data_IF_789800045290
#
_entry.id   IF_789800045290
#
_cell.length_a   1.000
_cell.length_b   1.000
_cell.length_c   1.000
_cell.angle_alpha   90.00
_cell.angle_beta   90.00
_cell.angle_gamma   90.00
#
_symmetry.space_group_name_H-M   'P 1'
#
loop_
_entity.id
_entity.type
_entity.pdbx_description
1 polymer ?
#
# COMPACT_ATOMS: atom_id res chain seq x y z
N UNK A 1 17.37 -43.11 -16.70
CA UNK A 1 18.68 -41.64 -17.04
C UNK A 1 17.40 -40.23 -16.95
N UNK A 2 16.51 -40.03 -17.92
CA UNK A 2 15.73 -38.69 -17.46
C UNK A 2 15.61 -38.58 -16.16
N UNK A 3 14.70 -39.32 -15.75
CA UNK A 3 14.16 -39.22 -14.51
C UNK A 3 15.02 -38.39 -13.52
N UNK A 4 16.06 -39.05 -12.86
CA UNK A 4 17.01 -38.59 -11.94
C UNK A 4 17.77 -37.73 -12.11
N UNK A 5 17.64 -36.29 -13.08
CA UNK A 5 18.28 -35.64 -13.74
C UNK A 5 17.10 -34.75 -13.62
N UNK A 6 15.85 -34.76 -13.62
CA UNK A 6 14.41 -33.98 -13.62
C UNK A 6 14.60 -33.57 -11.48
N UNK A 7 14.52 -35.33 -10.73
CA UNK A 7 14.69 -35.01 -9.40
C UNK A 7 15.43 -34.47 -9.13
N UNK A 8 16.75 -34.26 -9.12
CA UNK A 8 17.62 -33.71 -9.03
C UNK A 8 17.60 -31.79 -9.17
N UNK A 9 16.84 -31.73 -9.83
CA UNK A 9 16.70 -30.48 -10.43
C UNK A 9 15.66 -29.76 -9.69
N UNK A 10 14.94 -30.34 -9.00
CA UNK A 10 13.32 -30.23 -8.23
C UNK A 10 13.88 -29.59 -6.91
N UNK A 11 14.30 -31.05 -6.35
CA UNK A 11 15.07 -30.75 -4.84
C UNK A 11 16.18 -29.18 -4.45
N UNK A 12 16.93 -29.08 -6.10
CA UNK A 12 18.04 -28.35 -5.76
C UNK A 12 16.90 -26.94 -5.96
N UNK A 13 15.91 -26.35 -6.90
CA UNK A 13 14.49 -25.40 -6.78
C UNK A 13 14.20 -25.47 -4.88
N UNK A 14 13.70 -26.49 -4.45
CA UNK A 14 13.16 -26.35 -3.53
C UNK A 14 13.99 -26.10 -2.51
N UNK A 15 15.27 -26.60 -2.33
CA UNK A 15 16.43 -26.19 -1.27
C UNK A 15 16.28 -24.80 -1.43
N UNK A 16 16.62 -24.44 -2.90
CA UNK A 16 16.82 -22.80 -2.82
C UNK A 16 15.56 -21.48 -2.42
N UNK A 17 14.50 -21.98 -2.71
CA UNK A 17 13.33 -21.41 -2.37
C UNK A 17 13.07 -21.61 -0.52
N UNK A 18 13.86 -22.71 0.00
CA UNK A 18 14.03 -22.66 1.69
C UNK A 18 15.17 -21.61 2.04
N UNK A 19 15.94 -22.16 1.69
CA UNK A 19 17.33 -20.74 1.78
C UNK A 19 16.89 -19.79 1.61
N UNK A 20 15.98 -19.14 0.93
CA UNK A 20 15.87 -17.62 0.38
C UNK A 20 15.05 -17.26 1.78
N UNK A 21 13.63 -18.17 1.67
CA UNK A 21 12.97 -18.29 3.04
C UNK A 21 13.24 -18.10 4.32
N UNK A 22 14.30 -18.72 4.56
CA UNK A 22 15.06 -18.93 5.89
C UNK A 22 15.55 -17.70 5.84
N UNK A 23 16.82 -16.57 5.43
CA UNK A 23 17.71 -16.34 5.32
C UNK A 23 16.42 -14.26 5.37
N UNK A 24 15.10 -14.51 4.83
CA UNK A 24 13.92 -13.58 5.44
C UNK A 24 13.77 -13.56 6.34
N UNK A 25 13.37 -14.57 7.07
CA UNK A 25 12.89 -15.29 8.54
C UNK A 25 14.47 -14.72 9.35
N UNK A 26 15.37 -15.01 8.95
CA UNK A 26 16.74 -14.74 9.83
C UNK A 26 16.76 -13.01 10.09
N UNK A 27 16.84 -12.50 8.62
CA UNK A 27 17.19 -10.34 8.40
C UNK A 27 15.61 -10.03 9.40
N UNK A 28 14.49 -10.75 8.98
CA UNK A 28 13.46 -10.07 10.11
C UNK A 28 13.34 -10.25 11.12
N UNK A 29 13.96 -11.35 11.44
CA UNK A 29 14.29 -11.60 13.17
C UNK A 29 15.39 -10.76 14.09
N UNK A 30 16.63 -10.36 13.23
CA UNK A 30 17.86 -9.33 13.48
C UNK A 30 17.19 -8.34 13.23
N UNK A 31 16.86 -7.94 12.65
CA UNK A 31 15.94 -6.18 12.46
C UNK A 31 15.01 -5.79 13.47
N UNK A 32 13.89 -6.74 13.98
CA UNK A 32 13.50 -6.86 15.51
C UNK A 32 13.94 -6.99 16.30
N UNK A 33 14.92 -7.67 16.69
CA UNK A 33 15.58 -7.22 17.80
C UNK A 33 16.69 -6.17 17.86
N UNK A 34 17.55 -5.73 16.98
CA UNK A 34 18.21 -4.36 16.44
C UNK A 34 17.34 -3.66 16.71
N UNK A 35 16.22 -2.95 16.18
CA UNK A 35 14.83 -2.32 16.66
C UNK A 35 14.59 -2.32 18.02
N UNK A 36 14.03 -3.42 18.62
CA UNK A 36 13.93 -3.40 20.17
C UNK A 36 14.87 -3.11 20.90
N UNK A 37 16.44 -3.19 20.22
CA UNK A 37 17.67 -2.97 21.03
C UNK A 37 17.94 -1.10 21.22
N UNK A 38 17.42 -0.68 19.69
CA UNK A 38 17.34 0.77 19.34
C UNK A 38 16.25 1.11 20.72
N UNK A 39 15.33 0.85 20.55
CA UNK A 39 14.16 1.81 21.61
C UNK A 39 14.68 0.98 23.38
N UNK A 40 15.29 0.43 23.65
CA UNK A 40 16.11 0.40 24.68
C UNK A 40 17.45 1.35 25.11
N UNK A 41 17.71 1.22 24.00
CA UNK A 41 19.17 2.49 24.09
C UNK A 41 18.99 3.78 24.02
N UNK A 42 18.00 4.52 23.23
CA UNK A 42 16.56 5.29 23.16
C UNK A 42 16.34 5.84 24.70
N UNK A 43 15.38 4.87 25.36
CA UNK A 43 15.27 5.02 26.88
C UNK A 43 14.16 6.11 26.10
N UNK A 44 13.17 6.26 25.30
CA UNK A 44 11.34 7.10 25.73
C UNK A 44 11.08 7.12 26.27
N UNK A 45 10.98 8.42 26.94
CA UNK A 45 10.01 8.03 28.14
C UNK A 45 8.76 9.25 28.27
N UNK A 46 9.06 10.19 27.10
CA UNK A 46 7.64 10.66 26.55
C UNK A 46 7.63 10.76 25.26
N UNK A 47 6.72 11.35 24.25
CA UNK A 47 6.53 11.39 23.22
C UNK A 47 6.95 13.00 22.75
N UNK A 48 7.61 13.77 22.27
CA UNK A 48 7.57 15.06 22.11
C UNK A 48 6.58 15.64 20.95
N UNK A 49 6.00 16.67 20.75
CA UNK A 49 5.41 17.00 19.00
C UNK A 49 4.70 16.43 18.62
N UNK A 50 4.67 15.81 17.02
CA UNK A 50 4.29 15.21 16.21
C UNK A 50 3.87 13.68 16.91
N UNK A 51 4.65 13.38 17.39
CA UNK A 51 4.86 11.65 18.10
C UNK A 51 3.56 11.57 18.97
N UNK A 52 4.04 12.91 20.29
CA UNK A 52 3.06 12.98 21.28
C UNK A 52 1.41 13.23 20.71
N UNK A 53 1.08 13.74 19.80
CA UNK A 53 0.25 14.30 18.95
C UNK A 53 -0.23 12.91 18.40
N UNK A 54 0.22 12.00 17.40
CA UNK A 54 -0.59 11.11 17.24
C UNK A 54 -0.71 9.77 18.48
N UNK A 55 0.03 9.84 19.11
CA UNK A 55 -0.22 8.60 20.06
C UNK A 55 -1.29 9.65 21.28
N UNK A 56 -1.53 10.79 21.27
CA UNK A 56 -2.66 11.16 21.94
C UNK A 56 -4.11 10.67 21.59
N UNK A 57 -4.02 11.24 20.15
CA UNK A 57 -5.21 10.88 19.05
C UNK A 57 -5.60 9.67 18.73
N UNK A 58 -4.47 8.44 18.93
CA UNK A 58 -4.66 6.92 19.65
C UNK A 58 -5.65 6.47 20.64
N UNK A 59 -5.76 7.25 21.22
CA UNK A 59 -6.85 7.04 22.89
C UNK A 59 -8.34 6.67 21.92
N UNK A 60 -9.10 5.42 22.51
CA UNK A 60 -10.15 5.18 21.87
C UNK A 60 -11.38 6.33 21.82
N UNK A 61 -11.42 7.00 23.40
CA UNK A 61 -12.32 7.65 23.26
C UNK A 61 -12.30 9.06 22.22
N UNK A 62 -11.04 9.37 21.72
CA UNK A 62 -10.75 10.49 20.52
C UNK A 62 -10.66 9.81 18.92
N UNK A 63 -11.32 8.09 18.89
CA UNK A 63 -11.30 7.65 17.27
C UNK A 63 -12.93 7.48 17.47
N UNK A 64 -13.37 7.78 18.34
CA UNK A 64 -14.89 7.53 18.08
C UNK A 64 -15.46 8.67 18.04
N UNK A 65 -15.15 9.93 18.66
CA UNK A 65 -15.15 11.37 18.32
C UNK A 65 -13.75 12.24 17.79
N UNK A 66 -13.61 11.78 16.50
CA UNK A 66 -12.13 12.32 15.79
C UNK A 66 -12.13 13.71 15.60
N UNK A 67 -11.35 14.84 15.99
CA UNK A 67 -11.63 16.02 15.86
C UNK A 67 -11.59 16.43 14.10
N UNK A 68 -12.56 17.28 14.06
CA UNK A 68 -12.61 17.28 12.51
C UNK A 68 -11.69 18.49 12.26
N UNK A 69 -10.93 19.54 13.23
CA UNK A 69 -9.45 20.30 12.34
C UNK A 69 -8.73 19.52 12.05
N UNK A 70 -8.11 18.23 12.58
CA UNK A 70 -6.67 17.53 12.32
C UNK A 70 -7.26 16.16 11.39
N UNK A 71 -5.91 16.55 10.21
CA UNK A 71 -6.42 15.21 9.40
C UNK A 71 -5.25 13.97 9.50
N UNK A 72 -5.61 13.05 8.84
CA UNK A 72 -4.94 11.65 9.22
C UNK A 72 -5.50 10.83 10.36
N UNK A 73 -6.80 10.45 10.48
CA UNK A 73 -7.58 9.27 11.30
C UNK A 73 -6.70 7.92 11.00
N UNK A 74 -6.37 7.70 10.35
CA UNK A 74 -6.28 6.07 9.58
C UNK A 74 -4.85 5.32 10.79
N UNK A 75 -3.38 6.29 10.91
CA UNK A 75 -2.33 6.00 11.67
C UNK A 75 -2.41 5.74 13.17
N UNK A 76 -3.65 7.12 13.96
CA UNK A 76 -4.08 7.25 15.29
C UNK A 76 -5.20 5.98 15.51
N UNK A 77 -5.38 5.21 14.34
CA UNK A 77 -6.51 3.79 14.75
C UNK A 77 -5.52 2.67 14.15
N UNK A 78 -4.06 3.07 13.69
CA UNK A 78 -3.40 1.86 13.70
C UNK A 78 -2.45 1.97 15.12
N UNK A 79 -2.38 3.24 15.57
CA UNK A 79 -1.73 2.78 17.02
C UNK A 79 -2.47 2.49 18.59
N UNK A 80 -4.07 2.78 18.16
CA UNK A 80 -4.85 2.58 19.24
C UNK A 80 -4.52 0.88 19.92
N UNK A 81 -4.41 0.00 19.02
CA UNK A 81 -3.80 -1.13 19.81
C UNK A 81 -3.23 -1.14 21.34
N UNK A 82 -2.15 -0.89 20.37
CA UNK A 82 -0.72 -0.84 21.31
C UNK A 82 -1.12 0.30 22.28
N UNK A 83 -1.60 1.72 21.79
CA UNK A 83 -2.38 2.40 22.83
C UNK A 83 -3.22 2.10 24.31
N UNK A 84 -4.43 1.33 23.65
CA UNK A 84 -4.79 0.35 24.52
C UNK A 84 -4.42 -0.64 25.63
N UNK A 85 -3.32 -1.03 25.19
CA UNK A 85 -2.49 -1.71 25.94
C UNK A 85 -1.48 -1.34 27.00
N UNK A 86 -1.14 -0.02 26.52
CA UNK A 86 -0.15 0.82 27.68
C UNK A 86 -1.29 1.36 28.25
N UNK A 87 -2.86 1.90 27.84
CA UNK A 87 -3.15 2.60 28.51
C UNK A 87 -3.86 1.39 30.05
N UNK A 88 -4.10 0.15 29.52
CA UNK A 88 -4.99 -1.26 30.36
C UNK A 88 -4.01 -1.43 31.81
N UNK A 89 -2.68 -1.73 30.82
CA UNK A 89 -1.65 -2.10 31.57
C UNK A 89 -0.64 -1.39 31.87
N UNK A 90 -0.65 -0.29 32.73
CA UNK A 90 0.30 0.49 33.32
C UNK A 90 1.33 0.14 33.25
N UNK A 91 1.79 -0.49 33.71
CA UNK A 91 3.47 -1.58 34.31
C UNK A 91 3.85 -1.77 32.75
N UNK A 92 3.48 -2.03 31.42
CA UNK A 92 3.93 -2.17 30.18
C UNK A 92 4.76 -0.42 29.88
N UNK A 93 3.85 0.25 30.31
CA UNK A 93 4.22 1.64 29.94
C UNK A 93 4.61 1.60 28.12
N UNK A 94 4.99 2.30 27.18
CA UNK A 94 5.19 1.92 25.67
C UNK A 94 5.46 0.76 25.48
N UNK A 95 5.90 -0.69 26.03
CA UNK A 95 6.56 -1.64 25.60
C UNK A 95 5.45 -2.24 24.27
N UNK A 96 4.19 -1.89 24.22
CA UNK A 96 3.25 -2.45 23.28
C UNK A 96 4.10 -1.62 21.93
N UNK A 97 3.67 -0.67 22.13
CA UNK A 97 4.12 0.30 20.80
C UNK A 97 5.70 -0.01 20.61
N UNK A 98 6.76 -0.08 20.85
CA UNK A 98 7.95 -0.50 21.09
C UNK A 98 8.36 -1.83 20.26
N UNK A 99 7.42 -3.16 20.93
CA UNK A 99 7.12 -4.08 19.94
C UNK A 99 6.64 -4.21 18.74
N UNK A 100 5.25 -3.50 18.53
CA UNK A 100 4.52 -3.58 17.50
C UNK A 100 5.41 -2.41 16.34
N UNK A 101 5.74 -1.46 16.44
CA UNK A 101 6.71 -0.64 15.67
C UNK A 101 8.05 -1.90 15.18
N UNK A 102 8.70 -2.38 16.48
CA UNK A 102 10.03 -3.20 15.59
C UNK A 102 9.53 -4.18 14.60
N UNK A 103 8.64 -5.02 15.15
CA UNK A 103 7.78 -6.25 14.15
C UNK A 103 7.24 -5.56 13.08
N UNK A 104 6.90 -4.41 12.80
CA UNK A 104 5.60 -3.70 11.72
C UNK A 104 6.50 -3.78 11.05
N UNK A 105 8.37 -2.34 11.33
CA UNK A 105 9.38 -2.03 10.61
C UNK A 105 10.37 -3.05 10.59
N UNK A 106 10.50 -4.10 10.69
CA UNK A 106 11.17 -5.07 10.18
C UNK A 106 10.67 -6.09 9.49
N UNK A 107 9.38 -6.28 9.51
CA UNK A 107 8.31 -7.27 8.48
C UNK A 107 8.70 -5.77 6.80
N UNK A 108 8.45 -4.57 6.96
CA UNK A 108 8.59 -3.47 6.14
C UNK A 108 10.02 -3.81 5.43
N UNK A 109 11.07 -3.71 6.46
CA UNK A 109 12.17 -3.18 5.65
C UNK A 109 13.28 -4.96 5.32
N UNK A 110 12.35 -6.20 5.82
CA UNK A 110 12.84 -7.42 5.56
C UNK A 110 12.45 -7.91 4.67
N UNK A 111 11.24 -7.81 4.55
CA UNK A 111 10.46 -8.36 3.77
C UNK A 111 9.94 -8.00 2.68
N UNK A 112 8.71 -6.90 2.99
CA UNK A 112 8.05 -6.10 2.21
C UNK A 112 9.12 -5.36 1.10
N UNK A 113 9.85 -4.60 1.55
CA UNK A 113 10.12 -3.61 0.63
C UNK A 113 11.44 -3.97 -0.29
N UNK A 114 12.28 -5.40 0.11
CA UNK A 114 13.16 -6.21 -0.30
C UNK A 114 12.11 -7.14 -1.20
N UNK A 115 10.81 -7.44 -1.22
CA UNK A 115 10.12 -7.89 -1.86
C UNK A 115 9.28 -7.29 -3.42
N UNK A 116 9.37 -5.61 -3.02
CA UNK A 116 8.98 -5.18 -4.08
C UNK A 116 10.18 -4.85 -5.14
N UNK A 117 10.83 -4.57 -4.72
CA UNK A 117 11.79 -4.40 -5.37
C UNK A 117 12.47 -5.92 -6.26
N UNK A 118 12.59 -6.53 -5.88
CA UNK A 118 12.32 -8.02 -6.42
C UNK A 118 11.37 -7.78 -7.61
N UNK A 119 10.28 -7.79 -7.26
CA UNK A 119 9.08 -7.86 -8.49
C UNK A 119 9.26 -6.52 -9.28
N UNK A 120 9.74 -5.94 -8.88
CA UNK A 120 10.08 -4.61 -10.42
C UNK A 120 11.42 -4.84 -11.05
N UNK A 121 12.78 -5.21 -10.29
CA UNK A 121 14.16 -4.88 -10.91
C UNK A 121 14.39 -6.69 -11.14
N UNK A 122 13.33 -7.99 -10.35
CA UNK A 122 13.75 -9.20 -10.50
C UNK A 122 15.71 -9.14 -9.74
N UNK A 123 16.37 -10.32 -9.44
CA UNK A 123 17.51 -10.14 -9.12
C UNK A 123 16.92 -11.42 -7.31
N UNK A 124 18.06 -11.77 -6.22
CA UNK A 124 18.27 -11.80 -5.32
C UNK A 124 18.75 -11.34 -4.37
N UNK A 125 18.01 -11.13 -3.34
CA UNK A 125 18.45 -10.54 -2.30
C UNK A 125 18.60 -11.46 -1.02
N UNK A 126 20.49 -11.33 -0.80
CA UNK A 126 21.18 -12.26 0.34
C UNK A 126 20.66 -11.41 1.80
N UNK A 127 20.95 -12.48 2.96
CA UNK A 127 20.07 -11.59 4.38
C UNK A 127 21.26 -10.14 4.29
N UNK A 128 22.57 -10.46 3.91
CA UNK A 128 23.35 -9.21 4.48
C UNK A 128 22.99 -7.65 3.47
N UNK A 129 21.77 -7.52 2.23
CA UNK A 129 21.68 -6.94 1.53
C UNK A 129 20.26 -6.55 1.93
N UNK A 130 19.73 -7.25 2.72
CA UNK A 130 18.17 -7.36 3.51
C UNK A 130 18.66 -6.18 4.75
N UNK A 131 20.24 -6.34 5.39
CA UNK A 131 20.20 -6.00 7.01
C UNK A 131 20.81 -3.97 6.20
N UNK A 132 21.31 -3.68 5.32
CA UNK A 132 21.84 -2.36 4.88
C UNK A 132 20.63 -1.40 4.89
N UNK A 133 19.89 -1.84 4.70
CA UNK A 133 19.02 -0.30 4.78
C UNK A 133 18.70 0.04 6.58
N UNK A 134 17.69 -1.30 6.53
CA UNK A 134 17.52 -1.36 8.43
C UNK A 134 18.62 -0.52 9.21
N UNK A 135 19.83 -0.79 8.90
CA UNK A 135 21.07 -0.47 9.86
C UNK A 135 20.98 0.74 9.47
N UNK A 136 21.23 1.20 8.17
CA UNK A 136 21.40 2.95 8.03
C UNK A 136 20.49 3.22 8.39
N UNK A 137 18.94 3.46 8.69
CA UNK A 137 17.73 4.13 9.14
C UNK A 137 18.10 3.74 10.41
N UNK A 138 18.33 2.52 11.11
CA UNK A 138 18.27 2.91 13.06
C UNK A 138 20.06 4.06 13.08
N UNK A 139 20.93 3.83 12.51
CA UNK A 139 22.29 4.82 12.52
C UNK A 139 22.18 6.29 12.65
N UNK A 140 21.57 6.43 11.03
CA UNK A 140 21.20 7.92 10.28
C UNK A 140 20.15 8.78 11.51
N UNK A 141 18.75 7.57 11.38
CA UNK A 141 17.23 8.02 11.44
C UNK A 141 16.95 7.63 12.59
N UNK A 142 17.21 7.57 13.77
CA UNK A 142 17.06 6.33 15.07
C UNK A 142 15.52 6.80 15.51
N UNK A 143 15.25 8.05 15.26
CA UNK A 143 13.85 9.05 15.59
C UNK A 143 13.14 8.03 14.59
N UNK A 144 12.77 7.86 13.59
CA UNK A 144 11.43 7.47 12.42
C UNK A 144 11.44 6.09 12.91
N UNK A 145 11.92 5.38 13.83
CA UNK A 145 11.92 4.03 14.21
C UNK A 145 11.41 4.35 15.47
N UNK A 146 12.22 5.20 16.35
CA UNK A 146 11.70 5.47 18.10
C UNK A 146 10.38 5.87 18.15
N UNK A 147 10.01 6.80 17.30
CA UNK A 147 8.76 7.43 17.92
C UNK A 147 7.68 7.31 16.77
N UNK A 148 6.76 7.27 17.18
CA UNK A 148 5.22 7.24 16.23
C UNK A 148 5.27 8.60 15.37
N UNK A 149 5.97 8.67 14.54
CA UNK A 149 5.75 9.43 13.32
C UNK A 149 5.13 8.84 12.28
N UNK A 150 4.28 9.68 11.41
CA UNK A 150 3.49 9.02 10.29
C UNK A 150 3.63 8.96 8.87
N UNK A 151 5.41 9.23 8.75
CA UNK A 151 6.49 9.18 7.69
C UNK A 151 6.20 7.76 6.89
N UNK A 152 7.00 6.91 8.44
CA UNK A 152 7.33 5.31 7.77
C UNK A 152 6.16 4.42 7.90
N UNK A 153 4.60 4.68 8.55
CA UNK A 153 3.49 4.19 8.22
C UNK A 153 3.14 4.57 6.79
N UNK A 154 3.28 5.73 6.61
CA UNK A 154 2.29 5.93 4.92
C UNK A 154 3.46 5.18 3.78
N UNK A 155 4.75 5.59 4.08
CA UNK A 155 5.85 4.55 3.29
C UNK A 155 4.88 3.34 3.13
N UNK A 156 5.54 2.59 4.39
CA UNK A 156 4.99 1.00 4.19
C UNK A 156 3.52 1.24 3.53
N UNK A 157 2.41 1.19 3.82
CA UNK A 157 1.52 1.35 3.30
C UNK A 157 1.17 1.32 1.94
N UNK A 158 2.19 2.61 1.10
CA UNK A 158 2.29 3.00 0.00
C UNK A 158 3.11 1.84 -0.73
N UNK A 159 4.12 1.18 -0.22
CA UNK A 159 4.74 0.29 -0.64
C UNK A 159 4.33 -1.53 -1.03
N UNK A 160 3.51 -1.52 0.06
CA UNK A 160 2.99 -2.35 0.49
C UNK A 160 1.63 -2.53 -1.24
N UNK A 161 1.02 -0.93 -0.70
CA UNK A 161 -0.19 -1.00 -2.15
C UNK A 161 0.65 -1.64 -3.40
N UNK A 162 1.51 -1.01 -3.66
CA UNK A 162 2.82 -1.07 -5.06
C UNK A 162 2.75 -2.60 -5.08
N UNK A 163 3.32 -3.62 -4.25
CA UNK A 163 3.43 -4.91 -4.08
C UNK A 163 2.45 -5.55 -4.14
N UNK A 164 1.03 -5.34 -3.56
CA UNK A 164 0.23 -6.26 -3.89
C UNK A 164 -0.38 -5.87 -5.37
N UNK A 165 -0.21 -4.77 -5.95
CA UNK A 165 -0.92 -4.44 -7.41
C UNK A 165 -0.11 -5.70 -8.13
N UNK A 166 0.96 -5.18 -8.21
CA UNK A 166 2.60 -6.23 -8.96
C UNK A 166 2.29 -7.57 -8.58
N UNK A 167 1.66 -7.88 -7.68
CA UNK A 167 1.60 -9.25 -7.15
C UNK A 167 -0.19 -9.69 -7.51
N UNK A 168 -0.78 -8.69 -7.83
CA UNK A 168 -2.40 -8.76 -8.86
C UNK A 168 -1.70 -9.47 -10.61
N UNK A 169 -0.62 -8.51 -10.94
CA UNK A 169 -0.11 -9.00 -12.42
C UNK A 169 0.16 -10.50 -12.35
N UNK A 170 1.27 -11.05 -11.89
CA UNK A 170 1.76 -12.25 -11.71
C UNK A 170 0.61 -13.69 -11.54
N UNK A 171 -0.62 -12.81 -10.74
CA UNK A 171 -1.90 -14.17 -10.08
C UNK A 171 -2.55 -14.54 -11.70
N UNK A 172 -2.64 -15.90 -11.59
CA UNK A 172 -3.79 -16.50 -12.49
C UNK A 172 -5.12 -16.39 -11.86
N UNK A 173 -5.24 -16.78 -10.25
CA UNK A 173 -6.62 -16.66 -9.95
C UNK A 173 -7.60 -15.48 -10.02
N UNK A 174 -8.71 -15.63 -10.44
CA UNK A 174 -9.18 -14.04 -10.67
C UNK A 174 -9.37 -13.62 -8.95
N UNK A 175 -10.02 -14.42 -7.93
CA UNK A 175 -10.51 -14.11 -6.91
C UNK A 175 -9.31 -13.32 -6.41
N UNK A 176 -8.01 -14.24 -6.10
CA UNK A 176 -6.77 -13.77 -5.83
C UNK A 176 -6.00 -12.38 -6.06
N UNK A 177 -6.53 -12.15 -7.39
CA UNK A 177 -5.56 -11.00 -8.25
C UNK A 177 -6.91 -9.66 -8.00
N UNK A 178 -8.23 -9.77 -7.91
CA UNK A 178 -9.37 -9.30 -6.98
C UNK A 178 -8.95 -8.66 -5.85
N UNK A 179 -8.20 -9.36 -4.85
CA UNK A 179 -8.23 -9.50 -3.82
C UNK A 179 -7.10 -8.80 -2.93
N UNK A 180 -5.90 -8.84 -4.18
CA UNK A 180 -4.38 -8.11 -3.83
C UNK A 180 -4.80 -6.96 -4.21
N UNK A 181 -5.65 -6.45 -5.61
CA UNK A 181 -6.46 -5.11 -5.95
C UNK A 181 -7.07 -3.88 -4.83
N UNK A 182 -7.89 -4.96 -4.32
CA UNK A 182 -8.69 -4.44 -3.51
C UNK A 182 -8.11 -3.86 -1.89
N UNK A 183 -6.88 -4.72 -2.17
CA UNK A 183 -6.01 -4.30 -0.27
C UNK A 183 -5.28 -3.60 -1.56
N UNK A 184 -4.67 -3.33 -2.55
CA UNK A 184 -3.89 -2.13 -2.62
C UNK A 184 -4.62 -0.92 -2.82
N UNK A 185 -6.07 -0.90 -3.04
CA UNK A 185 -6.83 0.38 -2.77
C UNK A 185 -6.33 0.55 -1.91
N UNK A 186 -6.93 0.03 -0.40
CA UNK A 186 -6.96 0.37 0.66
C UNK A 186 -5.98 0.70 1.16
N UNK A 187 -4.76 -0.14 1.11
CA UNK A 187 -3.44 0.45 1.74
C UNK A 187 -2.79 1.91 0.78
N UNK A 188 -3.41 1.85 -0.38
CA UNK A 188 -2.86 3.19 -1.06
C UNK A 188 -3.63 4.45 -0.19
N UNK A 189 -5.48 4.22 -0.22
CA UNK A 189 -6.05 5.38 0.60
C UNK A 189 -5.11 5.71 2.24
N UNK A 190 -5.02 4.29 3.01
CA UNK A 190 -4.52 4.47 4.46
C UNK A 190 -3.33 5.33 4.25
N UNK A 191 -2.15 5.50 3.55
CA UNK A 191 -0.87 5.79 3.21
C UNK A 191 -1.33 7.72 2.56
N UNK A 192 -2.18 7.74 1.97
CA UNK A 192 -3.01 8.76 1.85
C UNK A 192 -3.58 9.51 3.16
N UNK A 193 -4.42 8.97 3.67
CA UNK A 193 -5.05 9.06 5.04
C UNK A 193 -3.78 9.53 5.99
N UNK A 194 -2.90 9.02 5.81
CA UNK A 194 -1.61 9.19 6.98
C UNK A 194 -0.93 10.28 6.52
N UNK A 195 -0.66 10.90 5.47
CA UNK A 195 0.06 11.81 4.59
C UNK A 195 -0.65 11.97 3.54
N UNK A 196 -0.57 13.20 3.41
CA UNK A 196 -1.23 13.92 1.62
C UNK A 196 -0.55 13.94 1.04
N UNK A 197 0.65 13.59 0.87
CA UNK A 197 1.67 13.94 0.12
C UNK A 197 1.55 12.10 -0.80
N UNK A 198 0.98 11.37 -0.26
CA UNK A 198 1.09 10.27 -1.26
C UNK A 198 -0.30 9.96 -1.92
N UNK A 199 -1.05 11.36 -1.71
CA UNK A 199 -1.68 11.27 -2.99
C UNK A 199 -1.16 11.11 -4.48
N UNK A 200 -0.04 11.86 -4.52
CA UNK A 200 1.15 11.40 -6.37
C UNK A 200 1.24 10.21 -6.40
N UNK A 201 1.84 9.74 -5.69
CA UNK A 201 1.78 8.05 -5.68
C UNK A 201 0.64 7.39 -5.93
N UNK A 202 -0.06 7.21 -5.19
CA UNK A 202 -1.54 6.86 -5.17
C UNK A 202 -2.37 6.87 -6.47
N UNK A 203 -2.26 8.27 -7.25
CA UNK A 203 -2.26 8.80 -8.73
C UNK A 203 -1.89 7.87 -9.41
N UNK A 204 -0.08 7.77 -9.45
CA UNK A 204 0.47 7.16 -10.45
C UNK A 204 -0.40 5.73 -10.06
N UNK A 205 -0.07 5.09 -9.52
CA UNK A 205 -0.65 3.57 -8.85
C UNK A 205 -2.35 3.20 -9.74
N UNK A 206 -2.89 4.31 -9.49
CA UNK A 206 -4.41 3.91 -9.84
C UNK A 206 -4.00 4.15 -11.78
N UNK A 207 -3.23 5.32 -12.41
CA UNK A 207 -2.86 5.25 -13.65
C UNK A 207 -2.24 3.64 -14.31
N UNK A 208 -1.38 3.28 -13.23
CA UNK A 208 -0.47 1.88 -13.42
C UNK A 208 -1.35 1.06 -13.59
N UNK A 209 -2.47 0.83 -12.63
CA UNK A 209 -3.60 -0.51 -12.30
C UNK A 209 -3.71 -0.79 -13.77
N UNK A 210 -4.36 0.49 -14.54
CA UNK A 210 -5.23 0.07 -16.17
C UNK A 210 -3.80 -0.96 -17.26
N UNK A 211 -2.56 -0.41 -16.70
CA UNK A 211 -1.65 -1.35 -18.24
C UNK A 211 -1.64 -2.42 -17.36
N UNK A 212 -1.51 -2.54 -15.77
CA UNK A 212 -1.44 -4.23 -15.47
C UNK A 212 -2.97 -4.98 -15.78
N UNK A 213 -4.11 -4.95 -15.58
CA UNK A 213 -5.18 -5.18 -15.56
C UNK A 213 -5.84 -5.67 -17.08
N UNK A 214 -5.16 -4.62 -18.24
CA UNK A 214 -5.31 -4.61 -19.33
C UNK A 214 -4.02 -4.90 -20.44
N UNK A 215 -3.03 -5.85 -19.99
CA UNK A 215 -1.91 -6.03 -20.01
C UNK A 215 -1.61 -6.60 -21.69
N UNK A 216 -2.76 -7.83 -21.98
CA UNK A 216 -3.09 -8.36 -22.94
C UNK A 216 -3.43 -7.54 -24.14
N UNK A 217 -4.17 -6.14 -24.07
CA UNK A 217 -5.03 -5.38 -24.76
C UNK A 217 -4.02 -4.34 -25.55
N UNK A 218 -3.98 -3.69 -26.64
CA UNK A 218 -3.81 -2.81 -27.53
C UNK A 218 -3.63 -1.32 -26.62
N UNK A 219 -2.83 -0.88 -26.91
CA UNK A 219 -2.69 0.55 -26.36
C UNK A 219 -3.61 1.77 -25.99
N UNK A 220 -4.24 2.02 -27.45
CA UNK A 220 -5.52 2.22 -27.70
C UNK A 220 -6.35 1.70 -26.86
N UNK A 221 -6.94 0.84 -26.50
CA UNK A 221 -7.74 -0.03 -25.71
C UNK A 221 -7.65 0.79 -24.12
N UNK A 222 -6.16 0.65 -23.90
CA UNK A 222 -5.88 1.38 -22.59
C UNK A 222 -6.18 2.99 -22.20
N UNK A 223 -5.54 3.55 -22.88
CA UNK A 223 -5.92 5.36 -23.34
C UNK A 223 -7.70 5.15 -23.20
N UNK A 224 -8.24 4.70 -24.17
CA UNK A 224 -9.82 4.72 -23.66
C UNK A 224 -10.10 4.84 -22.42
N UNK A 225 -9.95 3.38 -22.06
CA UNK A 225 -10.21 3.64 -20.37
C UNK A 225 -9.96 4.37 -19.30
N UNK A 226 -8.64 4.91 -19.72
CA UNK A 226 -8.50 6.23 -18.54
C UNK A 226 -9.13 7.24 -18.96
N UNK A 227 -9.44 7.57 -20.57
CA UNK A 227 -10.30 8.44 -20.66
C UNK A 227 -11.66 8.43 -20.16
N UNK A 228 -12.45 7.02 -20.13
CA UNK A 228 -13.55 7.15 -19.59
C UNK A 228 -13.49 6.91 -18.23
N UNK A 229 -12.36 7.00 -17.61
CA UNK A 229 -12.73 6.96 -16.23
C UNK A 229 -12.12 8.26 -15.41
N UNK A 230 -11.73 9.30 -16.62
CA UNK A 230 -11.51 10.68 -16.83
C UNK A 230 -12.57 11.48 -16.54
N UNK A 231 -13.79 11.02 -17.65
CA UNK A 231 -14.95 11.70 -18.39
C UNK A 231 -16.04 11.30 -17.60
N UNK A 232 -16.16 9.86 -16.95
CA UNK A 232 -17.29 9.91 -16.17
C UNK A 232 -17.03 10.32 -14.64
N UNK A 233 -15.67 11.30 -13.83
CA UNK A 233 -15.89 11.64 -12.71
C UNK A 233 -16.10 13.41 -13.29
N UNK A 234 -15.67 13.80 -14.30
CA UNK A 234 -16.20 15.26 -14.81
C UNK A 234 -17.53 15.84 -14.63
N UNK A 235 -18.81 14.33 -15.04
CA UNK A 235 -20.31 14.79 -14.91
C UNK A 235 -20.19 14.60 -13.31
N UNK A 236 -20.23 14.29 -12.42
CA UNK A 236 -20.16 14.14 -10.76
C UNK A 236 -20.06 16.08 -9.98
N UNK A 237 -18.99 16.71 -10.51
CA UNK A 237 -18.59 17.50 -10.26
C UNK A 237 -19.71 19.06 -10.12
N UNK A 238 -20.66 18.86 -10.65
CA UNK A 238 -21.92 19.82 -10.96
C UNK A 238 -23.11 19.73 -10.83
N UNK A 239 -23.38 19.01 -9.56
CA UNK A 239 -24.46 18.84 -8.72
C UNK A 239 -24.55 18.90 -7.56
N UNK A 240 -24.07 19.59 -7.15
CA UNK A 240 -23.99 20.49 -5.28
C UNK A 240 -23.75 21.84 -5.05
N UNK A 241 -24.32 22.44 -5.80
CA UNK A 241 -25.05 24.20 -5.35
C UNK A 241 -25.98 24.67 -5.86
N UNK A 242 -26.70 24.91 -4.75
CA UNK A 242 -28.12 25.97 -4.78
C UNK A 242 -29.24 25.51 -4.98
N UNK A 243 -30.10 26.04 -3.93
CA UNK A 243 -31.49 26.38 -4.41
C UNK A 243 -31.33 27.32 -5.21
N UNK A 244 -32.17 26.97 -6.03
CA UNK A 244 -33.75 27.98 -6.39
C UNK A 244 -35.11 27.41 -7.54
N UNK A 245 -36.35 27.97 -6.83
CA UNK A 245 -37.03 27.49 -7.77
C UNK A 245 -37.07 28.36 -9.63
N UNK A 246 -37.48 27.37 -10.38
CA UNK A 246 -38.38 27.75 -11.76
C UNK A 246 -38.67 25.79 -12.58
N UNK A 247 -40.23 26.52 -13.07
CA UNK A 247 -40.99 25.53 -13.71
C UNK A 247 -40.35 24.77 -14.74
N UNK A 248 -41.38 24.64 -15.80
CA UNK A 248 -40.55 23.48 -17.05
C UNK A 248 -40.29 24.18 -18.12
N UNK A 249 -39.31 23.83 -19.61
CA UNK A 249 -39.28 23.78 -20.33
C UNK A 249 -38.06 23.08 -20.94
N UNK A 250 -38.95 22.06 -21.97
CA UNK A 250 -38.33 21.24 -22.78
C UNK A 250 -36.60 20.94 -23.04
N UNK A 251 -36.59 19.64 -23.27
CA UNK A 251 -35.05 18.97 -23.27
C UNK A 251 -35.03 19.26 -25.56
N UNK A 252 -33.98 19.71 -25.19
CA UNK A 252 -33.41 19.93 -26.50
C UNK A 252 -32.72 18.17 -27.01
N UNK A 253 -32.52 17.38 -27.52
CA UNK A 253 -32.22 16.42 -27.73
C UNK A 253 -30.60 17.00 -28.15
N UNK A 254 -29.64 16.03 -27.48
CA UNK A 254 -28.52 15.77 -28.46
C UNK A 254 -28.43 14.48 -27.98
N UNK A 255 -28.27 13.80 -29.36
CA UNK A 255 -27.78 13.23 -30.25
C UNK A 255 -27.08 12.07 -29.62
N UNK A 256 -27.98 10.45 -29.20
CA UNK A 256 -27.42 9.18 -29.44
C UNK A 256 -26.61 9.05 -30.20
N UNK A 257 -26.28 9.82 -31.73
CA UNK A 257 -25.57 9.27 -33.06
C UNK A 257 -24.37 8.70 -32.95
N UNK A 258 -23.71 9.54 -31.91
CA UNK A 258 -21.96 9.88 -31.99
C UNK A 258 -21.64 8.36 -30.95
N UNK A 259 -22.37 7.89 -30.01
CA UNK A 259 -21.95 6.65 -28.83
C UNK A 259 -22.61 5.52 -30.13
N UNK A 260 -23.09 5.26 -31.32
CA UNK A 260 -23.68 4.41 -32.45
C UNK A 260 -22.76 4.15 -33.43
N UNK A 261 -21.82 5.34 -33.74
CA UNK A 261 -20.93 5.71 -34.94
C UNK A 261 -19.46 4.75 -34.36
N UNK A 262 -19.59 5.09 -32.96
CA UNK A 262 -18.22 4.28 -32.14
C UNK A 262 -18.35 2.92 -32.16
N UNK A 263 -19.47 2.33 -32.12
CA UNK A 263 -19.93 0.51 -31.56
C UNK A 263 -19.88 0.24 -33.20
N UNK A 264 -20.39 1.24 -34.19
CA UNK A 264 -20.45 0.77 -36.09
C UNK A 264 -19.11 0.36 -36.71
N UNK A 265 -18.20 1.17 -36.18
CA UNK A 265 -16.92 1.42 -36.35
C UNK A 265 -16.00 0.23 -35.96
N UNK A 266 -16.34 -0.31 -34.82
CA UNK A 266 -15.59 -1.81 -34.23
C UNK A 266 -16.07 -2.84 -34.69
N UNK A 267 -17.46 -2.99 -35.00
CA UNK A 267 -17.83 -3.97 -35.67
C UNK A 267 -17.42 -4.50 -37.32
N UNK A 268 -17.15 -3.74 -38.02
CA UNK A 268 -16.24 -3.98 -39.23
C UNK A 268 -15.02 -4.40 -39.52
N UNK A 269 -14.05 -3.91 -37.86
CA UNK A 269 -12.54 -3.89 -38.42
C UNK A 269 -12.75 -5.70 -38.15
N UNK A 270 -13.11 -6.16 -37.43
CA UNK A 270 -13.11 -7.97 -37.29
C UNK A 270 -13.39 -8.91 -38.41
N UNK A 271 -13.54 -8.70 -39.79
CA UNK A 271 -13.94 -9.63 -40.82
C UNK A 271 -12.59 -8.65 -41.96
N UNK A 272 -11.69 -9.69 -42.07
CA UNK A 272 -10.98 -9.25 -43.45
C UNK A 272 -9.09 -9.06 -42.53
N UNK A 273 -8.48 -10.63 -43.08
CA UNK A 273 -6.88 -10.51 -42.88
C UNK A 273 -6.47 -10.41 -41.35
#
# INVERSE_FOLDING_TARGET
MKQLTYSKSFLQHVREGLLVRRQEVAAFMAIALTFMILHKIMGVAAFPWDAGYYWNLSKVEHLFNFPHTIRGYFYPALLAPARYLSDTFTVLGYSPFRITSSLVYAYFFAILLPGFYLRVFGGQVSFLRRMIIPMLVAILFPGVIAYPLSDLPALVMMVGSSFCMLSSAATTSRLKRFTLLVLSGFLAYGAYNTRTIYLFPAALLALGAVFIIYDKHSVPTKISVLLIFFIRRVDRSHTTDGHQLKTPRNPIPISYNFARRISENLTNTIIIR
#
